data_IF_428467676329
#
_entry.id   IF_428467676329
#
_cell.length_a   1.000
_cell.length_b   1.000
_cell.length_c   1.000
_cell.angle_alpha   90.00
_cell.angle_beta   90.00
_cell.angle_gamma   90.00
#
_symmetry.space_group_name_H-M   'P 1'
#
loop_
_entity.id
_entity.type
_entity.pdbx_description
1 polymer ?
#
# COMPACT_ATOMS: atom_id res chain seq x y z
N UNK A 1 2.58 23.73 -16.33
CA UNK A 1 1.22 23.13 -16.79
C UNK A 1 0.92 21.74 -16.09
N UNK A 2 0.54 20.95 -14.99
CA UNK A 2 0.49 19.83 -14.69
C UNK A 2 0.00 18.98 -16.37
N UNK A 3 0.67 17.69 -15.76
CA UNK A 3 0.21 16.82 -17.24
C UNK A 3 -0.79 16.51 -17.35
N UNK A 4 -1.33 16.42 -18.85
CA UNK A 4 -2.86 16.33 -18.95
C UNK A 4 -3.25 14.72 -19.05
N UNK A 5 -2.11 13.81 -18.45
CA UNK A 5 -1.95 12.41 -18.49
C UNK A 5 -2.78 12.57 -16.95
N UNK A 6 -2.59 13.12 -16.27
CA UNK A 6 -3.26 13.08 -14.88
C UNK A 6 -4.11 13.26 -14.52
N UNK A 7 -4.84 13.49 -15.34
CA UNK A 7 -6.57 14.09 -15.35
C UNK A 7 -7.39 12.69 -15.51
N UNK A 8 -6.70 11.68 -16.25
CA UNK A 8 -7.38 10.25 -16.22
C UNK A 8 -7.21 8.90 -15.21
N UNK A 9 -5.72 9.30 -14.26
CA UNK A 9 -5.43 8.85 -13.31
C UNK A 9 -7.05 8.75 -12.20
N UNK A 10 -7.39 9.31 -11.55
CA UNK A 10 -8.40 9.37 -10.68
C UNK A 10 -9.53 8.49 -11.21
N UNK A 11 -9.98 9.02 -12.65
CA UNK A 11 -11.18 7.98 -13.00
C UNK A 11 -10.62 6.82 -13.16
N UNK A 12 -9.47 6.09 -13.66
CA UNK A 12 -9.53 4.78 -13.42
C UNK A 12 -9.10 4.09 -12.30
N UNK A 13 -8.24 4.75 -11.44
CA UNK A 13 -8.40 4.16 -10.16
C UNK A 13 -9.88 4.06 -9.48
N UNK A 14 -10.49 4.99 -9.55
CA UNK A 14 -11.82 4.86 -9.28
C UNK A 14 -12.88 3.06 -9.89
N UNK A 15 -12.56 3.16 -11.43
CA UNK A 15 -12.93 2.12 -11.91
C UNK A 15 -12.17 0.91 -11.30
N UNK A 16 -10.86 0.67 -11.01
CA UNK A 16 -10.44 -0.13 -10.73
C UNK A 16 -11.01 -0.58 -8.97
N UNK A 17 -10.36 0.28 -8.25
CA UNK A 17 -11.02 -0.37 -6.70
C UNK A 17 -12.33 -0.57 -6.65
N UNK A 18 -13.46 -0.35 -7.86
CA UNK A 18 -15.01 -0.53 -7.39
C UNK A 18 -14.99 -2.28 -8.19
N UNK A 19 -13.95 -2.42 -9.73
CA UNK A 19 -13.93 -3.65 -9.66
C UNK A 19 -13.11 -4.64 -8.95
N UNK A 20 -12.24 -4.38 -8.27
CA UNK A 20 -11.00 -5.58 -7.16
C UNK A 20 -12.16 -5.73 -5.70
N UNK A 21 -12.95 -4.66 -5.44
CA UNK A 21 -13.65 -4.41 -4.11
C UNK A 21 -14.73 -4.90 -4.56
N UNK A 22 -15.54 -5.25 -5.73
CA UNK A 22 -16.65 -6.27 -5.99
C UNK A 22 -16.17 -7.88 -5.49
N UNK A 23 -14.58 -8.00 -6.37
CA UNK A 23 -14.20 -9.48 -6.35
C UNK A 23 -13.97 -9.90 -4.18
N UNK A 24 -13.48 -8.41 -4.26
CA UNK A 24 -13.45 -8.50 -2.53
C UNK A 24 -14.74 -8.80 -1.69
N UNK A 25 -15.54 -8.49 -2.19
CA UNK A 25 -16.86 -8.66 -1.36
C UNK A 25 -17.69 -10.10 -1.79
N UNK A 26 -17.40 -10.88 -2.99
CA UNK A 26 -17.73 -11.98 -3.31
C UNK A 26 -16.75 -12.93 -2.50
N UNK A 27 -16.03 -12.91 -2.15
CA UNK A 27 -15.31 -13.55 -1.23
C UNK A 27 -15.19 -13.43 0.36
N UNK A 28 -15.73 -12.58 0.54
CA UNK A 28 -16.07 -12.25 2.21
C UNK A 28 -17.14 -13.39 2.77
N UNK A 29 -17.19 -13.93 3.79
CA UNK A 29 -17.67 -14.71 4.39
C UNK A 29 -18.82 -13.83 5.30
N UNK A 30 -20.06 -14.40 4.62
CA UNK A 30 -21.34 -13.69 5.10
C UNK A 30 -22.00 -14.35 6.65
N UNK A 31 -21.60 -15.62 6.46
CA UNK A 31 -21.77 -16.78 8.01
C UNK A 31 -20.93 -17.49 8.51
N UNK A 32 -21.43 -18.00 9.48
CA UNK A 32 -20.17 -19.14 10.54
C UNK A 32 -18.97 -17.85 11.51
N UNK A 33 -18.12 -18.55 11.98
CA UNK A 33 -17.19 -18.38 12.71
C UNK A 33 -16.49 -17.20 12.39
N UNK A 34 -16.28 -16.95 11.02
CA UNK A 34 -15.44 -15.92 10.68
C UNK A 34 -16.17 -15.19 9.99
N UNK A 35 -17.15 -14.57 9.99
CA UNK A 35 -18.39 -13.70 9.45
C UNK A 35 -17.76 -12.51 9.15
N UNK A 36 -17.82 -11.73 7.82
CA UNK A 36 -17.02 -10.60 7.77
C UNK A 36 -15.67 -10.72 7.31
N UNK A 37 -14.33 -11.60 7.59
CA UNK A 37 -13.76 -12.22 7.16
C UNK A 37 -13.77 -12.52 5.44
N UNK A 38 -12.29 -11.40 5.19
CA UNK A 38 -11.89 -11.95 3.61
C UNK A 38 -10.98 -12.33 3.49
N UNK A 39 -11.04 -14.13 2.74
CA UNK A 39 -9.91 -14.85 2.48
C UNK A 39 -9.00 -14.52 2.04
N UNK A 40 -7.58 -14.68 2.37
CA UNK A 40 -6.17 -14.34 1.35
C UNK A 40 -6.42 -14.74 -0.25
N UNK A 41 -7.23 -16.21 -0.21
CA UNK A 41 -7.85 -16.62 -2.44
C UNK A 41 -8.70 -17.89 -1.50
N UNK A 42 -10.14 -17.99 -2.49
CA UNK A 42 -10.25 -19.03 -1.86
C UNK A 42 -10.27 -20.37 -1.60
N UNK A 43 -11.02 -20.67 -0.30
CA UNK A 43 -10.76 -22.10 0.23
C UNK A 43 -9.43 -21.86 1.12
N UNK A 44 -8.64 -20.66 1.65
CA UNK A 44 -8.00 -20.52 2.56
C UNK A 44 -8.44 -20.95 3.76
N UNK A 45 -7.68 -21.71 5.02
CA UNK A 45 -8.22 -22.13 5.62
C UNK A 45 -8.95 -21.48 7.15
N UNK A 46 -7.69 -20.50 7.41
CA UNK A 46 -7.66 -19.82 8.97
C UNK A 46 -8.24 -18.41 7.75
N UNK A 47 -8.06 -17.80 8.79
CA UNK A 47 -8.50 -15.96 8.74
C UNK A 47 -7.01 -15.42 9.17
N UNK A 48 -7.38 -14.66 8.16
CA UNK A 48 -5.73 -13.56 7.33
C UNK A 48 -6.54 -12.24 7.96
N UNK A 49 -5.85 -11.67 8.60
CA UNK A 49 -5.98 -10.36 9.13
C UNK A 49 -5.63 -9.16 8.25
N UNK A 50 -4.50 -9.20 7.43
CA UNK A 50 -4.11 -8.32 6.51
C UNK A 50 -4.99 -8.75 5.63
N UNK A 51 -5.00 -9.59 4.81
CA UNK A 51 -6.02 -9.76 3.57
C UNK A 51 -7.71 -8.97 4.19
N UNK A 52 -7.43 -9.13 5.34
CA UNK A 52 -8.89 -8.85 5.61
C UNK A 52 -8.98 -7.02 5.41
N UNK A 53 -8.07 -6.35 6.48
CA UNK A 53 -7.59 -5.03 6.57
C UNK A 53 -7.54 -4.39 4.85
N UNK A 54 -6.52 -5.28 4.46
CA UNK A 54 -6.34 -5.04 2.97
C UNK A 54 -8.02 -4.53 1.98
N UNK A 55 -8.87 -5.22 1.98
CA UNK A 55 -10.43 -5.49 1.64
C UNK A 55 -10.47 -3.87 2.04
N UNK A 56 -10.53 -3.87 3.42
CA UNK A 56 -11.20 -2.54 4.01
C UNK A 56 -10.82 -1.39 3.52
N UNK A 57 -9.06 -1.48 3.08
CA UNK A 57 -8.70 -0.26 2.51
C UNK A 57 -9.25 -0.04 1.42
N UNK A 58 -9.14 -1.48 0.08
CA UNK A 58 -9.84 -1.33 -1.31
C UNK A 58 -10.81 -0.51 -1.02
N UNK A 59 -12.31 -0.36 -0.08
CA UNK A 59 -13.40 -0.42 0.05
C UNK A 59 -13.29 1.03 -0.22
N UNK A 60 -13.21 1.45 1.79
CA UNK A 60 -12.50 3.11 1.98
C UNK A 60 -11.81 3.81 0.36
N UNK A 61 -10.79 3.35 0.09
CA UNK A 61 -10.07 3.97 -0.83
C UNK A 61 -11.31 4.69 -2.18
N UNK A 62 -12.07 3.40 -2.41
CA UNK A 62 -12.89 3.81 -3.46
C UNK A 62 -13.79 4.54 -2.90
N UNK A 63 -14.28 4.29 -1.99
CA UNK A 63 -16.08 5.44 -1.36
C UNK A 63 -15.25 7.14 -1.23
N UNK A 64 -14.16 7.27 -0.38
CA UNK A 64 -13.16 7.92 -0.54
C UNK A 64 -13.48 8.96 -1.95
N UNK A 65 -12.79 8.56 -2.76
CA UNK A 65 -12.71 8.83 -4.40
C UNK A 65 -13.90 8.87 -5.20
N UNK A 66 -15.09 7.82 -5.14
CA UNK A 66 -15.90 8.35 -5.89
C UNK A 66 -17.14 9.14 -5.05
N UNK A 67 -17.21 9.26 -3.69
CA UNK A 67 -18.00 9.59 -2.57
C UNK A 67 -19.09 8.48 -3.38
N UNK A 68 -19.16 7.57 -3.15
CA UNK A 68 -20.03 6.67 -3.65
C UNK A 68 -20.24 5.22 -2.39
N UNK A 69 -20.58 5.02 -1.54
CA UNK A 69 -20.82 3.92 -0.25
C UNK A 69 -21.53 2.72 -0.59
N UNK A 70 -20.50 2.40 -1.87
CA UNK A 70 -20.86 1.04 -2.73
C UNK A 70 -20.51 -0.51 -1.72
N UNK A 71 -19.81 0.20 -0.62
CA UNK A 71 -18.85 -1.54 0.20
C UNK A 71 -19.15 -1.22 1.41
N UNK A 72 -20.41 -0.27 1.80
CA UNK A 72 -20.37 -0.05 3.49
C UNK A 72 -20.89 -0.88 4.09
N UNK A 73 -21.58 -1.95 3.66
CA UNK A 73 -21.62 -3.05 3.99
C UNK A 73 -20.68 -4.13 4.46
N UNK A 74 -20.21 -4.50 3.93
CA UNK A 74 -18.87 -5.09 3.55
C UNK A 74 -17.61 -4.94 4.52
N UNK A 75 -17.63 -3.54 4.52
CA UNK A 75 -16.46 -2.81 5.23
C UNK A 75 -16.89 -2.82 6.74
N UNK A 76 -18.52 -2.84 7.29
CA UNK A 76 -18.86 -2.86 8.79
C UNK A 76 -18.43 -4.59 9.11
N UNK A 77 -18.94 -5.29 8.66
CA UNK A 77 -18.94 -6.82 8.53
C UNK A 77 -17.52 -7.24 8.99
N UNK A 78 -16.71 -6.56 8.02
CA UNK A 78 -15.00 -7.12 8.30
C UNK A 78 -14.35 -6.05 9.23
N UNK A 79 -15.10 -5.09 9.61
CA UNK A 79 -14.66 -4.28 11.05
C UNK A 79 -15.14 -5.12 12.13
N UNK A 80 -16.51 -5.82 12.02
CA UNK A 80 -16.74 -6.62 13.54
C UNK A 80 -16.01 -7.63 13.64
N UNK A 81 -15.54 -8.63 12.24
CA UNK A 81 -14.98 -9.41 12.47
C UNK A 81 -13.42 -9.22 13.20
N UNK A 82 -12.68 -7.99 12.48
CA UNK A 82 -11.67 -7.30 13.09
C UNK A 82 -11.86 -7.14 14.62
N UNK A 83 -12.60 -6.44 14.93
CA UNK A 83 -12.67 -5.74 16.54
C UNK A 83 -13.00 -7.08 17.45
N UNK A 84 -13.50 -7.83 16.81
CA UNK A 84 -14.00 -9.03 17.63
C UNK A 84 -12.69 -10.00 17.42
N UNK A 85 -11.64 -9.88 16.94
CA UNK A 85 -10.14 -10.98 16.59
C UNK A 85 -9.57 -10.02 17.52
N UNK A 86 -8.94 -8.32 17.27
CA UNK A 86 -8.10 -7.42 17.74
C UNK A 86 -7.29 -8.21 19.03
N UNK A 87 -6.95 -8.26 20.20
CA UNK A 87 -6.36 -9.13 20.37
C UNK A 87 -5.18 -10.05 20.05
N UNK A 88 -5.59 -10.45 19.19
CA UNK A 88 -4.85 -11.67 18.02
C UNK A 88 -4.14 -11.38 17.27
N UNK A 89 -3.88 -10.36 16.85
CA UNK A 89 -3.01 -9.70 15.82
C UNK A 89 -2.97 -8.12 16.28
N UNK A 90 -3.14 -7.51 17.26
CA UNK A 90 -2.88 -6.25 17.80
C UNK A 90 -2.21 -6.56 18.80
N UNK A 91 -1.34 -7.37 19.81
CA UNK A 91 -0.61 -7.56 21.03
C UNK A 91 -0.07 -6.92 21.62
N UNK A 92 0.30 -6.47 23.01
CA UNK A 92 0.61 -5.51 23.52
C UNK A 92 2.02 -5.00 23.55
N UNK A 93 2.80 -6.07 22.93
CA UNK A 93 4.56 -5.73 22.70
C UNK A 93 4.41 -7.03 21.38
N UNK A 94 5.76 -6.13 20.47
CA UNK A 94 6.09 -7.53 19.22
C UNK A 94 7.27 -8.09 20.14
N UNK A 95 7.18 -9.09 19.95
CA UNK A 95 9.12 -9.91 20.24
C UNK A 95 9.71 -9.50 18.88
N UNK A 96 10.93 -9.37 19.17
CA UNK A 96 11.73 -8.58 17.71
C UNK A 96 12.15 -9.97 17.05
N UNK A 97 12.36 -11.23 17.66
CA UNK A 97 12.76 -12.49 17.47
C UNK A 97 12.24 -13.18 16.84
N UNK A 98 10.52 -12.97 16.86
CA UNK A 98 9.48 -13.91 16.57
C UNK A 98 8.30 -13.52 15.51
N UNK A 99 7.95 -12.38 16.00
CA UNK A 99 6.36 -11.54 15.74
C UNK A 99 6.42 -10.64 14.01
N UNK A 100 7.15 -10.70 13.05
CA UNK A 100 6.93 -10.26 11.79
C UNK A 100 5.52 -10.18 11.27
N UNK A 101 4.81 -11.03 11.46
CA UNK A 101 3.57 -11.12 11.56
C UNK A 101 2.51 -9.59 11.88
N UNK A 102 2.89 -10.23 13.29
CA UNK A 102 2.15 -9.03 14.06
C UNK A 102 2.74 -7.78 13.80
N UNK A 103 4.04 -7.26 13.42
CA UNK A 103 4.79 -5.86 13.27
C UNK A 103 3.86 -5.50 11.56
N UNK A 104 3.59 -6.54 10.90
CA UNK A 104 3.14 -5.91 9.55
C UNK A 104 1.54 -6.26 9.89
N UNK A 105 0.86 -6.83 10.74
CA UNK A 105 -0.55 -6.18 10.64
C UNK A 105 -1.11 -5.10 11.81
N UNK A 106 0.06 -4.73 12.63
CA UNK A 106 0.03 -3.44 13.49
C UNK A 106 -0.33 -2.69 12.46
N UNK A 107 0.75 -2.51 11.27
CA UNK A 107 1.12 -1.53 10.13
C UNK A 107 0.00 -1.38 9.33
N UNK A 108 -0.68 -2.34 8.74
CA UNK A 108 -1.97 -2.52 8.16
C UNK A 108 -3.13 -1.97 9.01
N UNK A 109 -3.15 -2.19 10.34
CA UNK A 109 -4.67 -1.53 11.28
C UNK A 109 -3.85 0.02 10.82
N UNK A 110 -3.11 0.43 10.98
CA UNK A 110 -2.17 2.38 10.86
C UNK A 110 -2.83 2.70 9.49
N UNK A 111 -2.25 1.65 8.28
CA UNK A 111 -2.38 2.14 6.76
C UNK A 111 -4.07 2.45 6.82
N UNK A 112 -4.67 1.43 7.14
CA UNK A 112 -6.13 1.28 6.78
C UNK A 112 -6.77 2.18 7.66
N UNK A 113 -6.63 2.67 8.89
CA UNK A 113 -7.20 3.87 9.41
C UNK A 113 -6.83 5.19 9.27
N UNK A 114 -5.84 5.33 8.09
CA UNK A 114 -5.40 6.70 8.34
C UNK A 114 -6.51 7.09 7.13
N UNK A 115 -6.55 5.87 6.01
CA UNK A 115 -7.70 5.94 4.92
C UNK A 115 -8.58 6.02 5.11
N UNK A 116 -9.28 5.66 6.43
CA UNK A 116 -11.03 6.07 6.89
C UNK A 116 -11.29 7.29 7.98
N UNK A 117 -9.82 7.82 8.47
CA UNK A 117 -9.90 9.06 9.02
C UNK A 117 -10.40 9.91 8.05
N UNK A 118 -9.80 9.88 6.92
CA UNK A 118 -10.51 10.53 5.91
C UNK A 118 -12.12 10.64 5.53
N UNK A 119 -12.45 9.70 5.62
CA UNK A 119 -13.70 9.61 5.24
C UNK A 119 -14.80 10.28 6.99
N UNK A 120 -13.91 10.92 7.90
CA UNK A 120 -14.76 11.25 9.24
C UNK A 120 -15.17 9.43 9.64
N UNK A 121 -14.98 8.58 9.83
CA UNK A 121 -15.48 7.40 9.76
C UNK A 121 -15.28 6.69 10.83
N UNK A 122 -14.07 6.95 11.93
CA UNK A 122 -13.02 6.40 12.18
C UNK A 122 -13.82 6.25 13.79
N UNK A 123 -14.49 4.85 14.57
CA UNK A 123 -15.44 5.10 16.00
C UNK A 123 -14.03 4.86 17.06
N UNK A 124 -14.75 4.66 18.16
CA UNK A 124 -13.48 5.16 19.28
C UNK A 124 -13.06 3.51 19.76
N UNK A 125 -13.93 2.89 19.05
CA UNK A 125 -13.38 0.96 19.02
C UNK A 125 -12.00 0.78 17.85
N UNK A 126 -11.72 1.52 16.73
CA UNK A 126 -11.30 1.46 16.03
C UNK A 126 -10.07 2.42 16.38
N UNK A 127 -10.32 3.71 16.88
CA UNK A 127 -9.04 4.50 17.21
C UNK A 127 -8.57 3.71 18.17
N UNK A 128 -9.24 3.18 19.42
CA UNK A 128 -8.48 2.53 20.58
C UNK A 128 -7.44 1.16 19.67
N UNK A 129 -7.61 0.51 18.84
CA UNK A 129 -6.95 -0.58 18.06
C UNK A 129 -5.86 0.26 17.35
N UNK A 130 -6.16 0.78 16.77
CA UNK A 130 -4.67 1.98 15.70
C UNK A 130 -3.75 2.31 17.00
N UNK A 131 -4.55 3.40 17.78
CA UNK A 131 -3.93 3.79 19.28
C UNK A 131 -2.33 2.51 19.99
N UNK A 132 -2.96 1.37 19.97
CA UNK A 132 -2.61 0.40 20.48
C UNK A 132 -1.42 -0.32 19.56
N UNK A 133 -1.78 -0.50 18.24
CA UNK A 133 -1.03 -0.41 17.22
C UNK A 133 0.49 0.58 16.74
N UNK A 134 -0.01 1.18 17.10
CA UNK A 134 0.91 2.60 16.98
C UNK A 134 2.02 2.89 17.91
N UNK A 135 1.57 2.26 19.03
CA UNK A 135 2.32 2.80 20.30
C UNK A 135 3.24 1.38 20.23
N UNK A 136 2.90 -0.35 20.17
CA UNK A 136 3.54 -1.30 19.73
C UNK A 136 4.57 -0.88 18.51
N UNK A 137 3.74 -0.74 17.42
CA UNK A 137 5.12 -0.42 16.16
C UNK A 137 6.10 0.46 16.49
N UNK A 138 5.50 2.00 16.82
CA UNK A 138 6.77 2.92 17.81
C UNK A 138 7.72 2.57 18.09
N UNK A 139 7.60 1.60 19.12
CA UNK A 139 8.54 0.79 20.11
C UNK A 139 9.01 0.04 19.15
N UNK A 140 8.44 -0.88 18.29
CA UNK A 140 9.58 -1.88 17.57
C UNK A 140 10.47 -1.70 16.82
N UNK A 141 9.61 0.02 16.17
CA UNK A 141 10.86 0.62 15.17
C UNK A 141 11.71 0.83 15.70
N UNK A 142 11.65 1.28 17.21
CA UNK A 142 12.52 2.12 18.23
C UNK A 142 13.60 1.20 18.03
N UNK A 143 13.48 0.06 18.03
CA UNK A 143 14.42 -0.81 18.57
C UNK A 143 15.02 -1.96 17.62
N UNK A 144 14.03 -1.76 16.20
CA UNK A 144 14.72 -2.56 14.95
C UNK A 144 15.74 -2.69 14.59
N UNK A 145 16.87 -3.46 14.47
CA UNK A 145 18.54 -3.43 14.03
C UNK A 145 18.46 -4.25 12.86
N UNK A 146 17.98 -5.36 12.43
CA UNK A 146 17.75 -5.52 11.08
C UNK A 146 16.85 -5.60 10.47
N UNK A 147 17.53 -5.14 8.87
CA UNK A 147 17.13 -3.84 8.13
C UNK A 147 16.60 -4.88 6.76
N UNK A 148 17.04 -6.53 7.06
CA UNK A 148 16.41 -6.92 5.69
C UNK A 148 14.78 -7.45 5.74
N UNK A 149 14.08 -7.01 4.24
CA UNK A 149 13.42 -7.04 3.57
C UNK A 149 13.00 -8.50 3.57
N UNK A 150 12.01 -8.97 4.64
CA UNK A 150 11.39 -10.18 4.56
C UNK A 150 9.84 -10.13 4.52
N UNK A 151 9.21 -11.16 4.04
CA UNK A 151 7.93 -11.37 3.54
C UNK A 151 6.79 -9.95 4.39
N UNK A 152 6.64 -10.47 5.88
CA UNK A 152 6.00 -9.46 7.31
C UNK A 152 7.04 -8.87 7.44
N UNK A 153 8.59 -8.94 7.62
CA UNK A 153 9.42 -7.75 7.74
C UNK A 153 10.33 -7.25 6.52
N UNK A 154 9.13 -5.67 6.37
CA UNK A 154 9.32 -4.57 5.65
C UNK A 154 9.42 -3.84 6.49
N UNK A 155 10.40 -2.82 6.67
CA UNK A 155 11.25 -1.93 7.77
C UNK A 155 10.57 -0.84 6.95
N UNK A 156 9.92 -0.74 5.34
CA UNK A 156 9.82 0.56 5.01
C UNK A 156 8.47 1.07 4.70
N UNK A 157 7.34 -0.35 4.66
CA UNK A 157 6.03 -0.66 5.01
C UNK A 157 5.84 -0.72 6.11
N UNK A 158 6.29 -0.71 6.86
CA UNK A 158 6.10 -0.56 8.22
C UNK A 158 5.92 0.86 9.04
N UNK A 159 7.48 1.77 8.95
CA UNK A 159 7.63 2.91 8.78
C UNK A 159 6.95 4.32 8.13
N UNK A 160 6.38 3.69 6.68
CA UNK A 160 5.51 4.17 6.07
C UNK A 160 3.83 4.32 6.46
N UNK A 161 3.64 3.59 6.86
CA UNK A 161 2.11 2.88 7.83
C UNK A 161 2.28 4.09 8.84
N UNK A 162 3.04 3.89 9.94
CA UNK A 162 3.02 4.72 11.16
C UNK A 162 3.22 6.00 10.81
N UNK A 163 4.12 6.48 9.22
CA UNK A 163 3.79 7.87 9.24
C UNK A 163 2.63 8.37 8.84
N UNK A 164 2.32 7.86 7.42
CA UNK A 164 0.69 8.14 7.40
C UNK A 164 -0.16 7.96 8.07
N UNK A 165 -0.43 7.23 9.11
CA UNK A 165 -1.27 7.56 10.17
C UNK A 165 -1.41 8.83 10.88
N UNK A 166 -0.21 8.65 11.91
CA UNK A 166 0.86 10.06 12.50
C UNK A 166 0.13 11.44 11.87
N UNK A 167 0.51 11.22 10.28
CA UNK A 167 -0.25 12.66 9.52
C UNK A 167 -2.05 12.86 9.32
N UNK A 168 -2.32 11.85 9.30
CA UNK A 168 -4.00 11.38 9.05
C UNK A 168 -4.71 12.32 10.56
N UNK A 169 -3.84 12.35 11.54
CA UNK A 169 -3.93 12.60 13.26
C UNK A 169 -3.43 14.10 13.06
N UNK A 170 -2.54 14.27 12.61
CA UNK A 170 -1.91 15.76 13.12
C UNK A 170 -0.95 14.94 14.42
N UNK A 171 -0.03 13.92 14.30
CA UNK A 171 -0.37 13.59 15.79
C UNK A 171 2.00 13.90 15.28
N UNK A 172 2.20 14.82 15.55
CA UNK A 172 3.71 15.09 15.75
C UNK A 172 4.73 14.11 16.33
N UNK A 173 4.37 13.72 17.50
CA UNK A 173 4.94 12.55 18.44
C UNK A 173 5.37 11.30 17.51
N UNK A 174 4.39 10.80 17.15
CA UNK A 174 4.41 9.69 16.07
C UNK A 174 5.15 10.20 14.90
N UNK A 175 5.40 11.30 14.10
CA UNK A 175 5.44 11.32 13.16
C UNK A 175 6.86 11.55 13.30
N UNK A 176 7.51 12.38 14.29
CA UNK A 176 8.83 12.32 15.09
C UNK A 176 9.39 11.03 14.50
N UNK A 177 9.13 10.07 15.15
CA UNK A 177 9.52 8.78 15.88
C UNK A 177 9.66 7.76 14.18
N UNK A 178 8.52 7.83 13.29
CA UNK A 178 8.74 7.15 11.79
C UNK A 178 9.66 8.04 11.46
N UNK A 179 9.88 9.15 11.44
CA UNK A 179 11.01 9.68 10.56
C UNK A 179 12.10 9.77 11.02
N UNK A 180 12.48 9.78 12.47
CA UNK A 180 13.76 9.55 12.88
C UNK A 180 13.99 7.75 12.59
N UNK A 181 13.47 7.20 12.64
CA UNK A 181 13.52 5.24 12.19
C UNK A 181 13.88 5.27 10.76
N UNK A 182 13.47 6.32 9.89
CA UNK A 182 13.80 6.66 8.18
C UNK A 182 15.33 7.49 8.34
N UNK A 183 15.50 8.00 8.82
CA UNK A 183 16.96 8.92 8.98
C UNK A 183 17.95 7.51 8.97
N UNK A 184 17.61 7.10 10.44
CA UNK A 184 18.49 6.19 11.03
C UNK A 184 19.01 4.55 10.33
N UNK A 185 17.65 3.78 9.46
CA UNK A 185 17.61 2.99 8.58
C UNK A 185 17.65 3.36 7.21
N UNK A 186 17.74 4.25 6.62
CA UNK A 186 17.90 4.53 5.33
C UNK A 186 18.83 5.55 4.74
N UNK A 187 19.41 6.52 5.75
CA UNK A 187 20.60 7.19 5.44
C UNK A 187 19.97 8.84 5.13
N UNK A 188 19.48 9.35 4.68
CA UNK A 188 18.41 10.26 4.09
C UNK A 188 19.40 11.31 4.24
N UNK A 189 20.30 11.52 5.03
CA UNK A 189 21.26 13.16 4.80
C UNK A 189 23.03 12.74 4.05
N UNK A 190 23.03 11.37 3.87
CA UNK A 190 23.91 10.78 2.62
C UNK A 190 23.49 9.97 1.90
N UNK A 191 23.75 9.80 0.40
CA UNK A 191 23.22 9.13 -0.56
C UNK A 191 24.11 7.46 -0.10
N UNK A 192 24.07 7.22 0.87
CA UNK A 192 25.13 6.29 1.04
C UNK A 192 23.84 4.99 0.22
N UNK A 193 24.54 4.56 -0.54
CA UNK A 193 23.49 3.37 -1.10
C UNK A 193 23.10 2.15 -0.60
N UNK A 194 21.83 2.02 -0.73
CA UNK A 194 21.46 0.65 0.20
C UNK A 194 22.33 -0.97 0.26
N UNK A 195 23.27 -0.33 0.95
CA UNK A 195 24.54 -1.44 1.01
C UNK A 195 24.24 -3.00 1.20
N UNK A 196 22.78 -3.34 1.24
CA UNK A 196 22.33 -4.41 1.69
C UNK A 196 21.31 -5.18 0.12
N UNK A 197 21.09 -4.34 -0.78
CA UNK A 197 20.82 -4.90 -2.03
C UNK A 197 21.52 -5.33 -3.00
N UNK A 198 21.40 -6.97 -3.16
CA UNK A 198 21.96 -7.58 -3.95
C UNK A 198 22.21 -6.70 -5.29
N UNK A 199 23.44 -6.69 -5.93
CA UNK A 199 23.74 -6.21 -6.98
C UNK A 199 23.10 -6.86 -8.42
N UNK A 200 21.86 -5.75 -9.49
CA UNK A 200 21.49 -6.01 -10.14
C UNK A 200 21.72 -7.06 -10.97
N UNK A 201 21.28 -8.16 -11.21
CA UNK A 201 21.42 -9.53 -11.65
C UNK A 201 21.67 -9.11 -13.18
N UNK A 202 23.24 -8.89 -13.91
CA UNK A 202 23.13 -8.50 -15.76
C UNK A 202 22.99 -7.37 -15.72
N UNK A 203 23.19 -6.62 -14.90
CA UNK A 203 23.10 -4.75 -15.23
C UNK A 203 20.89 -4.50 -15.49
N UNK A 204 20.76 -5.20 -15.19
CA UNK A 204 19.06 -4.89 -15.08
C UNK A 204 18.73 -4.38 -13.68
N UNK A 205 18.04 -3.14 -13.59
CA UNK A 205 17.75 -2.53 -12.17
C UNK A 205 16.71 -3.98 -11.44
N UNK A 206 16.87 -4.44 -10.49
CA UNK A 206 16.02 -4.88 -9.22
C UNK A 206 15.62 -4.48 -8.21
N UNK A 207 14.28 -3.60 -8.92
CA UNK A 207 13.25 -2.81 -7.96
C UNK A 207 12.70 -3.63 -7.19
N UNK A 208 12.95 -4.40 -6.04
CA UNK A 208 12.34 -5.04 -4.78
C UNK A 208 11.45 -4.23 -4.24
N UNK A 209 10.17 -5.52 -3.81
CA UNK A 209 9.56 -4.84 -3.02
C UNK A 209 9.84 -3.93 -1.85
N UNK A 210 10.84 -4.13 -1.84
CA UNK A 210 11.66 -3.59 0.08
C UNK A 210 12.23 -2.39 -0.33
N UNK A 211 12.77 -2.33 -1.74
CA UNK A 211 13.26 -1.14 -2.27
C UNK A 211 12.19 0.04 -2.05
N UNK A 212 10.97 -0.26 -3.13
CA UNK A 212 10.05 0.44 -3.17
C UNK A 212 9.41 1.14 -2.20
N UNK A 213 9.11 0.00 -1.21
CA UNK A 213 8.18 0.40 0.33
C UNK A 213 9.88 1.31 1.23
N UNK A 214 10.76 1.77 1.06
CA UNK A 214 11.92 2.37 1.71
C UNK A 214 11.88 3.65 0.92
N UNK A 215 11.62 3.29 -0.62
CA UNK A 215 11.47 4.75 -1.21
C UNK A 215 10.40 5.47 -0.82
N UNK A 216 9.03 4.87 -0.94
CA UNK A 216 8.31 5.22 -0.09
C UNK A 216 8.08 6.33 1.38
N UNK A 217 8.27 5.23 1.82
CA UNK A 217 8.64 5.70 3.69
C UNK A 217 9.66 6.89 3.57
N UNK A 218 10.69 7.31 2.40
CA UNK A 218 11.64 8.09 2.55
C UNK A 218 10.16 9.92 2.16
N UNK A 219 10.13 9.31 0.84
CA UNK A 219 8.64 10.19 0.34
C UNK A 219 7.80 10.51 1.44
N UNK A 220 7.36 9.81 2.33
CA UNK A 220 6.13 10.11 3.14
C UNK A 220 6.70 11.16 4.52
N UNK A 221 8.59 10.46 4.84
CA UNK A 221 8.77 10.86 6.13
C UNK A 221 9.24 13.09 5.85
N UNK A 222 9.82 12.80 4.44
CA UNK A 222 10.13 13.88 4.30
C UNK A 222 9.45 15.06 3.06
N UNK A 223 8.61 14.45 2.12
CA UNK A 223 7.69 15.09 1.36
C UNK A 223 8.10 15.48 0.17
N UNK A 224 7.89 16.53 -0.29
CA UNK A 224 8.06 17.54 -1.38
C UNK A 224 9.14 18.16 -0.96
N UNK A 225 10.67 17.85 -1.30
CA UNK A 225 11.70 18.57 -1.01
C UNK A 225 12.72 18.13 -2.02
N UNK A 226 13.32 19.27 -2.41
CA UNK A 226 14.39 19.29 -3.40
C UNK A 226 15.32 18.02 -3.30
N UNK A 227 15.69 17.46 -2.13
CA UNK A 227 16.57 16.77 -1.63
C UNK A 227 16.14 15.24 -2.28
N UNK A 228 14.83 15.08 -1.92
CA UNK A 228 14.48 13.78 -1.90
C UNK A 228 14.10 13.32 -3.49
N UNK A 229 13.83 14.40 -4.21
CA UNK A 229 13.91 14.42 -5.58
C UNK A 229 15.36 14.23 -6.29
N UNK A 230 16.05 15.17 -5.65
CA UNK A 230 18.01 14.31 -5.90
C UNK A 230 18.16 13.02 -5.49
N UNK A 231 17.85 12.53 -4.50
CA UNK A 231 17.91 11.23 -3.54
C UNK A 231 17.41 10.03 -4.54
N UNK A 232 16.05 10.41 -5.02
CA UNK A 232 15.07 9.47 -5.81
C UNK A 232 15.87 9.26 -7.46
N UNK A 233 16.53 10.29 -8.05
CA UNK A 233 17.16 10.17 -9.03
C UNK A 233 18.67 9.36 -9.00
N UNK A 234 19.21 9.68 -7.90
CA UNK A 234 20.56 9.10 -7.68
C UNK A 234 20.26 7.04 -7.55
N UNK A 235 19.43 6.71 -6.54
CA UNK A 235 18.55 5.56 -6.91
C UNK A 235 18.39 4.84 -7.96
N UNK A 236 17.32 5.57 -8.76
CA UNK A 236 17.46 4.97 -10.38
C UNK A 236 18.08 5.53 -11.42
N UNK A 237 19.35 5.84 -11.13
CA UNK A 237 20.36 6.71 -12.35
C UNK A 237 21.27 5.25 -12.91
N UNK A 238 21.12 4.45 -11.95
CA UNK A 238 21.88 3.24 -12.60
C UNK A 238 21.27 1.84 -13.32
N UNK A 239 19.80 2.24 -14.00
CA UNK A 239 19.09 1.66 -14.34
C UNK A 239 17.35 2.15 -14.85
N UNK A 240 17.67 3.09 -15.41
CA UNK A 240 15.87 3.35 -15.13
C UNK A 240 14.98 1.70 -15.63
N UNK A 241 13.76 1.51 -14.84
CA UNK A 241 13.43 0.76 -14.78
C UNK A 241 12.13 0.89 -16.38
N UNK A 242 12.96 0.69 -17.14
CA UNK A 242 12.33 0.63 -18.77
C UNK A 242 11.87 -0.78 -19.14
N UNK A 243 12.13 -1.59 -18.55
CA UNK A 243 11.32 -2.72 -18.84
C UNK A 243 11.33 -3.42 -17.44
N UNK A 244 10.20 -4.54 -17.55
CA UNK A 244 10.09 -5.36 -16.74
C UNK A 244 10.80 -6.81 -16.81
N UNK A 245 11.63 -6.81 -15.00
CA UNK A 245 12.74 -8.11 -15.58
C UNK A 245 12.01 -9.32 -15.38
N UNK A 246 12.29 -10.13 -15.72
CA UNK A 246 11.60 -11.69 -15.91
C UNK A 246 11.43 -12.29 -15.45
N UNK A 247 12.73 -12.10 -14.54
CA UNK A 247 13.03 -13.31 -13.36
C UNK A 247 12.14 -13.53 -11.72
N UNK A 248 11.93 -11.59 -11.69
CA UNK A 248 11.21 -11.06 -10.61
C UNK A 248 10.23 -11.00 -10.56
N UNK A 249 9.49 -10.70 -11.74
CA UNK A 249 8.42 -10.02 -12.52
C UNK A 249 7.14 -11.42 -12.32
N UNK A 250 7.52 -12.58 -11.79
CA UNK A 250 6.70 -13.38 -11.46
C UNK A 250 5.51 -13.20 -10.47
N UNK A 251 6.41 -12.35 -9.66
CA UNK A 251 5.51 -11.89 -8.80
C UNK A 251 4.88 -10.52 -8.37
N UNK A 252 3.41 -10.69 -8.85
CA UNK A 252 2.22 -9.55 -9.22
C UNK A 252 3.11 -8.12 -7.99
N UNK A 253 2.90 -8.64 -6.98
CA UNK A 253 2.96 -7.75 -5.82
C UNK A 253 4.47 -6.98 -5.92
N UNK A 254 5.18 -7.29 -6.11
CA UNK A 254 6.89 -6.87 -6.41
C UNK A 254 6.27 -5.88 -7.39
N UNK A 255 5.85 -6.28 -8.93
CA UNK A 255 5.67 -5.17 -9.46
C UNK A 255 4.70 -4.11 -9.48
N UNK A 256 3.65 -4.27 -8.46
CA UNK A 256 2.73 -3.59 -7.93
C UNK A 256 3.04 -2.32 -7.56
N UNK A 257 4.14 -2.89 -6.09
CA UNK A 257 4.64 -2.34 -5.13
C UNK A 257 5.93 -1.03 -6.07
N UNK A 258 6.56 -1.16 -7.40
CA UNK A 258 7.39 -0.88 -7.76
C UNK A 258 6.82 -0.10 -8.39
N UNK A 259 5.40 -0.22 -9.25
CA UNK A 259 4.65 0.83 -9.95
C UNK A 259 4.62 2.24 -8.48
N UNK A 260 3.84 1.75 -7.72
CA UNK A 260 3.72 2.40 -6.28
C UNK A 260 4.25 3.27 -6.36
N UNK A 261 5.59 2.61 -6.51
CA UNK A 261 6.32 3.87 -5.66
C UNK A 261 7.00 4.94 -6.89
N UNK A 262 7.16 4.43 -7.97
CA UNK A 262 7.41 5.10 -9.07
C UNK A 262 5.98 6.19 -9.37
N UNK A 263 5.49 5.99 -9.13
CA UNK A 263 3.97 7.04 -9.76
C UNK A 263 4.09 7.99 -8.40
N UNK A 264 4.45 7.42 -6.83
CA UNK A 264 4.81 8.66 -5.90
C UNK A 264 5.63 9.06 -6.27
N UNK A 265 7.08 8.81 -6.75
CA UNK A 265 8.39 9.43 -6.82
C UNK A 265 7.94 10.64 -8.21
N UNK A 266 7.16 9.98 -9.16
CA UNK A 266 6.57 11.36 -10.05
C UNK A 266 5.99 11.94 -9.71
N UNK A 267 5.19 12.07 -8.57
CA UNK A 267 4.09 13.37 -7.94
C UNK A 267 5.15 14.08 -7.33
N UNK A 268 5.71 13.70 -6.95
CA UNK A 268 7.33 14.59 -6.26
C UNK A 268 7.99 15.43 -7.19
N UNK A 269 8.81 14.71 -8.15
CA UNK A 269 9.82 15.11 -8.38
C UNK A 269 9.65 15.48 -10.26
N UNK A 270 8.78 15.09 -10.32
CA UNK A 270 8.16 15.38 -12.06
C UNK A 270 9.05 15.40 -13.27
N UNK A 271 9.15 14.01 -12.91
CA UNK A 271 10.63 13.16 -13.37
C UNK A 271 10.04 12.25 -14.65
N UNK A 272 10.14 12.38 -15.50
CA UNK A 272 9.74 12.03 -16.61
C UNK A 272 10.26 10.01 -16.28
N UNK A 273 11.33 9.95 -16.11
CA UNK A 273 11.63 8.50 -15.84
C UNK A 273 11.05 7.76 -14.96
N UNK A 274 10.72 8.43 -13.86
CA UNK A 274 9.56 7.58 -13.21
C UNK A 274 8.21 7.42 -13.49
N UNK A 275 7.61 8.41 -14.77
CA UNK A 275 6.25 8.15 -15.49
C UNK A 275 6.54 7.07 -16.42
N UNK A 276 7.20 7.37 -17.27
CA UNK A 276 8.02 5.71 -17.64
C UNK A 276 7.90 4.21 -17.20
N UNK A 277 8.75 4.31 -16.70
CA UNK A 277 9.21 3.53 -15.54
C UNK A 277 7.41 2.52 -14.59
N UNK A 278 6.96 3.53 -13.99
CA UNK A 278 5.59 3.58 -13.50
C UNK A 278 4.21 2.75 -14.73
N UNK A 279 4.27 3.80 -15.84
CA UNK A 279 3.34 3.35 -17.20
C UNK A 279 3.75 1.63 -17.63
N UNK A 280 5.11 1.55 -17.92
CA UNK A 280 5.81 -0.05 -18.33
C UNK A 280 5.53 -0.92 -17.65
N UNK A 281 5.60 -0.62 -16.26
CA UNK A 281 5.55 -1.75 -14.93
C UNK A 281 3.51 -1.79 -14.67
N UNK A 282 3.08 -0.71 -15.21
CA UNK A 282 1.34 -0.97 -14.55
C UNK A 282 0.76 -1.82 -16.08
N UNK A 283 0.94 -1.91 -17.49
CA UNK A 283 0.44 -1.71 -18.37
C UNK A 283 0.89 -3.67 -18.34
N UNK A 284 1.99 -3.73 -18.30
CA UNK A 284 2.45 -5.12 -17.86
C UNK A 284 1.22 -5.92 -16.74
N UNK A 285 1.28 -5.22 -15.82
CA UNK A 285 0.32 -5.66 -15.04
C UNK A 285 -0.97 -5.73 -15.23
N UNK A 286 -1.60 -4.49 -15.90
CA UNK A 286 -2.95 -5.05 -16.88
C UNK A 286 -2.97 -5.88 -17.78
N UNK A 287 -2.00 -5.90 -18.54
CA UNK A 287 -2.10 -7.14 -19.64
C UNK A 287 -2.20 -8.86 -18.37
N UNK A 288 -1.72 -8.71 -17.29
CA UNK A 288 -2.11 -9.92 -16.40
C UNK A 288 -2.95 -9.98 -15.61
N UNK A 289 -4.17 -8.73 -15.58
CA UNK A 289 -5.91 -9.34 -15.66
C UNK A 289 -6.48 -9.12 -16.81
N UNK A 290 -6.38 -10.40 -17.04
CA UNK A 290 -6.71 -10.42 -18.10
C UNK A 290 -8.31 -10.63 -17.99
N UNK A 291 -9.06 -10.69 -17.14
CA UNK A 291 -10.53 -10.37 -17.28
C UNK A 291 -11.15 -8.50 -16.82
N UNK A 292 -9.92 -7.88 -16.59
CA UNK A 292 -9.96 -6.83 -16.22
C UNK A 292 -10.97 -6.52 -14.54
N UNK A 293 -10.85 -7.26 -14.16
CA UNK A 293 -11.57 -7.73 -12.81
C UNK A 293 -10.79 -6.73 -11.40
N UNK A 294 -10.21 -6.01 -11.97
CA UNK A 294 -8.72 -5.69 -11.05
C UNK A 294 -8.46 -6.33 -10.06
N UNK A 295 -8.32 -7.55 -9.93
CA UNK A 295 -7.60 -8.90 -9.17
C UNK A 295 -6.90 -9.56 -9.79
N UNK A 296 -5.45 -9.93 -8.92
CA UNK A 296 -4.44 -10.43 -9.32
C UNK A 296 -4.03 -11.83 -8.56
N UNK A 297 -3.58 -12.94 -9.35
CA UNK A 297 -3.15 -14.01 -8.50
C UNK A 297 -1.84 -13.36 -7.77
N UNK A 298 -0.80 -14.30 -7.10
CA UNK A 298 0.71 -14.01 -6.92
C UNK A 298 1.65 -13.86 -7.85
N UNK A 299 0.98 -14.49 -8.78
CA UNK A 299 2.26 -14.68 -10.30
C UNK A 299 1.70 -14.98 -11.87
N UNK A 300 2.60 -14.27 -12.73
CA UNK A 300 1.67 -14.44 -13.81
C UNK A 300 0.96 -16.06 -14.69
N UNK A 301 1.31 -16.59 -13.54
CA UNK A 301 1.03 -18.86 -13.70
C UNK A 301 -0.27 -18.96 -12.71
N UNK A 302 -0.45 -17.72 -11.98
CA UNK A 302 -1.47 -18.14 -10.94
C UNK A 302 -2.92 -17.37 -11.09
N UNK A 303 -3.27 -17.68 -11.43
CA UNK A 303 -5.19 -17.18 -12.38
C UNK A 303 -5.81 -16.97 -10.94
N UNK A 304 -5.70 -17.59 -10.06
CA UNK A 304 -6.43 -17.75 -8.73
C UNK A 304 -5.77 -16.12 -8.40
N UNK A 305 -7.13 -15.35 -8.56
CA UNK A 305 -6.51 -13.65 -7.26
C UNK A 305 -6.56 -13.57 -6.04
N UNK A 306 -5.55 -13.58 -5.51
CA UNK A 306 -5.28 -13.35 -4.35
C UNK A 306 -5.79 -11.69 -3.21
N UNK A 307 -5.13 -11.52 -2.46
CA UNK A 307 -6.22 -10.18 -1.57
C UNK A 307 -5.12 -9.57 -1.89
N UNK A 308 -3.50 -10.17 -1.40
CA UNK A 308 -2.20 -8.55 -1.22
C UNK A 308 -1.73 -8.35 -2.92
N UNK A 309 -1.39 -9.29 -3.44
CA UNK A 309 -0.98 -8.73 -4.86
C UNK A 309 -2.22 -8.00 -5.78
N UNK A 310 -3.39 -7.93 -5.24
CA UNK A 310 -4.69 -7.49 -5.71
C UNK A 310 -4.32 -5.52 -4.82
N UNK A 311 -4.41 -6.07 -3.46
CA UNK A 311 -4.31 -5.08 -2.54
C UNK A 311 -3.00 -3.63 -3.45
N UNK A 312 -1.74 -4.34 -3.51
CA UNK A 312 -0.72 -3.46 -4.18
C UNK A 312 -1.15 -2.91 -5.38
N UNK A 313 -1.29 -3.98 -6.23
CA UNK A 313 -2.58 -3.02 -7.70
C UNK A 313 -2.83 -2.11 -7.21
N UNK A 314 -3.87 -2.20 -6.87
CA UNK A 314 -5.02 -1.06 -5.95
C UNK A 314 -4.16 0.23 -5.25
N UNK A 315 -3.03 -0.19 -5.04
CA UNK A 315 -1.97 1.28 -4.58
C UNK A 315 -1.30 1.35 -5.56
N UNK A 316 -0.68 0.45 -6.41
CA UNK A 316 -0.07 1.41 -7.63
C UNK A 316 -1.01 2.28 -8.73
N UNK A 317 -2.52 1.62 -8.96
CA UNK A 317 -3.12 2.75 -9.50
C UNK A 317 -3.86 3.98 -9.25
N UNK A 318 -3.45 3.82 -7.75
CA UNK A 318 -4.14 5.03 -6.93
C UNK A 318 -3.12 5.98 -7.05
N UNK A 319 -1.25 5.61 -7.05
CA UNK A 319 -0.15 6.06 -7.17
C UNK A 319 -0.31 7.37 -7.37
N UNK A 320 -0.99 7.52 -8.57
CA UNK A 320 -0.97 9.32 -9.13
C UNK A 320 -2.13 9.81 -8.78
N UNK A 321 -3.27 9.39 -7.84
CA UNK A 321 -3.98 10.15 -7.33
C UNK A 321 -3.53 11.11 -6.48
N UNK A 322 -4.14 12.64 -6.86
CA UNK A 322 -3.73 13.74 -5.95
C UNK A 322 -5.13 14.59 -5.68
N UNK A 323 -4.76 15.08 -4.57
CA UNK A 323 -6.16 16.09 -4.04
C UNK A 323 -6.69 16.56 -5.43
N UNK A 324 -6.09 17.22 -6.03
CA UNK A 324 -6.16 18.06 -7.24
C UNK A 324 -6.89 17.53 -8.74
N UNK A 325 -6.74 16.24 -8.78
CA UNK A 325 -7.35 15.27 -9.74
C UNK A 325 -8.43 14.38 -9.07
N UNK A 326 -8.35 14.10 -7.93
CA UNK A 326 -9.44 13.17 -6.77
C UNK A 326 -10.92 13.95 -7.26
N UNK A 327 -11.35 14.92 -7.38
CA UNK A 327 -12.81 15.04 -7.82
C UNK A 327 -12.97 14.83 -9.43
N UNK A 328 -11.80 14.61 -10.19
CA UNK A 328 -12.39 13.99 -11.73
C UNK A 328 -12.95 12.53 -11.50
N UNK A 329 -12.63 11.89 -10.48
CA UNK A 329 -13.09 10.80 -9.83
C UNK A 329 -14.30 10.55 -9.57
N UNK A 330 -14.73 11.55 -8.57
CA UNK A 330 -15.84 11.70 -8.36
C UNK A 330 -17.15 12.17 -9.41
N UNK A 331 -16.47 12.75 -10.59
CA UNK A 331 -17.68 13.65 -11.81
C UNK A 331 -17.89 12.21 -12.58
N UNK A 332 -17.10 10.83 -13.00
CA UNK A 332 -17.23 10.09 -13.72
C UNK A 332 -18.70 8.99 -12.50
N UNK A 333 -18.35 8.70 -11.58
CA UNK A 333 -18.43 8.15 -10.53
C UNK A 333 -20.76 8.36 -10.70
N UNK A 334 -20.67 10.09 -10.84
CA UNK A 334 -22.02 10.32 -10.80
C UNK A 334 -22.77 10.71 -11.92
N UNK A 335 -21.93 10.06 -13.28
CA UNK A 335 -22.42 10.05 -14.80
C UNK A 335 -23.09 8.93 -14.80
N UNK A 336 -22.21 7.83 -14.04
CA UNK A 336 -22.90 6.57 -14.20
C UNK A 336 -24.41 5.97 -13.62
N UNK A 337 -24.33 6.97 -12.30
CA UNK A 337 -25.76 6.93 -11.45
C UNK A 337 -27.05 7.45 -12.86
N UNK A 338 -26.59 8.40 -13.81
CA UNK A 338 -27.73 8.44 -14.57
C UNK A 338 -28.22 8.19 -15.95
N UNK A 339 -27.31 6.52 -16.02
CA UNK A 339 -27.85 5.99 -16.85
C UNK A 339 -28.43 4.59 -16.09
#
# INVERSE_FOLDING_TARGET
MPDPRLKSYAPQAVRHLAAAGSVMVARQATAGRYQGHVPPWPGAPDPDFHATLAAVWIWARHERLSAVEKFTVARTAAWDFLLGAAPRFVPDAIDSATDDEAAFDCAMVLWVIAAEQSLGRVDARRQAIADRAARVLSTHLGVLDDLSGREFRDPGFLALALIEYARALDDRGLLASGRKFVERAFGMKTPAPFAAEPAPLGGLFDFSSTTATRMLAVIAAEGNTPFVGAWLRERIAGGAPRSFIPRRLDENSWNACAAWALGRSYAIATDPVFLEGYTAILDEIERRDGDHDGALGRDRTVRVAEVMPTFYYALAVDALVTPENASLGRAEAGSARGR
#
